data_IF_896949700748
#
_entry.id   IF_896949700748
#
_cell.length_a   1.000
_cell.length_b   1.000
_cell.length_c   1.000
_cell.angle_alpha   90.00
_cell.angle_beta   90.00
_cell.angle_gamma   90.00
#
_symmetry.space_group_name_H-M   'P 1'
#
loop_
_entity.id
_entity.type
_entity.pdbx_description
1 polymer ?
#
# COMPACT_ATOMS: atom_id res chain seq x y z
N UNK A 1 42.32 7.88 -15.34
CA UNK A 1 41.32 7.76 -14.43
C UNK A 1 40.57 7.80 -15.49
N UNK A 2 39.41 6.67 -16.45
CA UNK A 2 39.05 6.73 -17.34
C UNK A 2 37.36 7.22 -16.98
N UNK A 3 37.24 8.08 -17.28
CA UNK A 3 35.77 8.20 -17.52
C UNK A 3 35.03 7.22 -18.22
N UNK A 4 34.13 6.57 -17.81
CA UNK A 4 33.55 5.30 -18.43
C UNK A 4 32.35 6.16 -19.61
N UNK A 5 32.44 5.69 -20.66
CA UNK A 5 32.24 5.72 -22.13
C UNK A 5 30.92 4.86 -22.12
N UNK A 6 29.48 5.82 -21.64
CA UNK A 6 28.12 4.84 -21.68
C UNK A 6 27.84 4.83 -22.90
N UNK A 7 28.13 3.15 -23.42
CA UNK A 7 27.87 3.19 -24.94
C UNK A 7 26.42 3.35 -24.89
N UNK A 8 25.97 4.25 -26.04
CA UNK A 8 24.44 4.60 -26.06
C UNK A 8 23.24 3.50 -26.22
N UNK A 9 23.92 2.02 -25.84
CA UNK A 9 22.24 1.34 -25.70
C UNK A 9 22.21 1.03 -24.54
N UNK A 10 21.64 2.07 -23.45
CA UNK A 10 21.51 2.17 -22.12
C UNK A 10 20.79 0.94 -21.22
N UNK A 11 21.62 -0.04 -20.89
CA UNK A 11 20.86 -1.17 -20.14
C UNK A 11 20.42 -0.85 -18.99
N UNK A 12 18.92 -0.83 -18.69
CA UNK A 12 18.55 -0.32 -17.81
C UNK A 12 19.10 -1.66 -16.12
N UNK A 13 19.68 -1.05 -15.27
CA UNK A 13 20.34 -1.94 -14.43
C UNK A 13 19.05 -1.72 -13.32
N UNK A 14 18.86 -3.00 -12.46
CA UNK A 14 17.42 -3.14 -11.76
C UNK A 14 18.38 -4.00 -10.69
N UNK A 15 18.06 -3.37 -8.96
CA UNK A 15 18.69 -4.23 -8.39
C UNK A 15 17.25 -4.34 -7.15
N UNK A 16 17.14 -5.69 -6.64
CA UNK A 16 16.66 -6.08 -5.81
C UNK A 16 17.15 -6.36 -4.54
N UNK A 17 16.15 -5.97 -3.48
CA UNK A 17 16.62 -6.42 -1.58
C UNK A 17 15.75 -6.62 -1.25
N UNK A 18 15.79 -7.01 0.26
CA UNK A 18 15.08 -7.77 1.16
C UNK A 18 15.80 -7.62 2.34
N UNK A 19 14.34 -7.75 3.53
CA UNK A 19 14.67 -8.20 4.59
C UNK A 19 15.07 -9.53 4.80
N UNK A 20 14.42 -10.35 4.20
CA UNK A 20 14.56 -11.84 3.65
C UNK A 20 15.60 -12.39 3.05
N UNK A 21 16.11 -13.77 2.73
CA UNK A 21 16.69 -14.31 2.09
C UNK A 21 16.25 -14.38 0.27
N UNK A 22 16.83 -13.97 -0.90
CA UNK A 22 16.50 -13.71 -2.11
C UNK A 22 16.77 -14.75 -2.67
N UNK A 23 17.35 -16.00 -2.19
CA UNK A 23 17.37 -17.05 -3.17
C UNK A 23 16.71 -17.66 -4.32
N UNK A 24 15.45 -17.87 -3.60
CA UNK A 24 14.05 -18.51 -4.23
C UNK A 24 13.47 -17.47 -5.51
N UNK A 25 14.04 -16.28 -5.12
CA UNK A 25 13.51 -15.22 -6.27
C UNK A 25 14.29 -15.18 -7.67
N UNK A 26 15.39 -15.58 -7.24
CA UNK A 26 16.72 -15.38 -8.11
C UNK A 26 16.32 -15.66 -9.71
N UNK A 27 16.06 -17.15 -9.97
CA UNK A 27 15.50 -18.34 -10.84
C UNK A 27 13.99 -17.85 -11.40
N UNK A 28 12.93 -17.39 -10.57
CA UNK A 28 12.04 -17.08 -11.25
C UNK A 28 11.91 -15.56 -12.30
N UNK A 29 12.73 -14.85 -11.63
CA UNK A 29 13.14 -13.33 -12.29
C UNK A 29 13.91 -13.31 -13.65
N UNK A 30 15.30 -13.56 -12.94
CA UNK A 30 15.95 -14.57 -14.54
C UNK A 30 15.53 -15.26 -15.28
N UNK A 31 14.39 -15.93 -15.10
CA UNK A 31 13.57 -16.87 -16.37
C UNK A 31 12.74 -15.91 -16.96
N UNK A 32 12.16 -14.93 -16.10
CA UNK A 32 11.48 -13.89 -16.81
C UNK A 32 12.39 -12.78 -17.73
N UNK A 33 13.12 -11.97 -17.00
CA UNK A 33 13.80 -10.85 -17.26
C UNK A 33 14.83 -11.09 -18.68
N UNK A 34 15.14 -12.73 -18.55
CA UNK A 34 16.69 -13.30 -19.38
C UNK A 34 15.60 -13.91 -20.50
N UNK A 35 14.94 -14.57 -20.75
CA UNK A 35 14.65 -15.73 -21.50
C UNK A 35 13.90 -14.86 -23.37
N UNK A 36 14.21 -13.46 -23.45
CA UNK A 36 13.83 -12.82 -24.25
C UNK A 36 15.18 -12.56 -25.26
N UNK A 37 15.15 -12.59 -26.80
CA UNK A 37 16.08 -12.01 -27.07
C UNK A 37 16.27 -10.22 -26.90
N UNK A 38 17.69 -10.27 -26.70
CA UNK A 38 17.35 -8.58 -26.57
C UNK A 38 16.91 -8.02 -25.20
N UNK A 39 17.34 -8.85 -24.04
CA UNK A 39 16.80 -8.32 -22.64
C UNK A 39 18.37 -7.39 -22.55
N UNK A 40 17.73 -5.80 -22.53
CA UNK A 40 18.90 -4.82 -21.90
C UNK A 40 18.75 -5.08 -20.47
N UNK A 41 18.10 -5.58 -19.38
CA UNK A 41 17.93 -5.47 -18.24
C UNK A 41 18.94 -6.28 -17.24
N UNK A 42 19.68 -5.49 -17.11
CA UNK A 42 20.75 -6.06 -16.38
C UNK A 42 20.35 -6.22 -14.59
N UNK A 43 19.96 -7.19 -13.86
CA UNK A 43 19.37 -7.72 -13.17
C UNK A 43 20.82 -8.13 -11.49
N UNK A 44 20.58 -7.42 -10.47
CA UNK A 44 21.33 -7.95 -9.65
C UNK A 44 20.81 -7.58 -8.13
N UNK A 45 20.90 -8.69 -6.98
CA UNK A 45 20.33 -9.08 -5.55
C UNK A 45 21.52 -8.57 -4.62
N UNK A 46 20.83 -7.83 -3.94
CA UNK A 46 21.56 -7.40 -2.61
C UNK A 46 21.73 -8.38 -1.60
N UNK A 47 22.79 -8.21 -0.91
CA UNK A 47 23.11 -9.68 -0.24
C UNK A 47 21.77 -9.35 1.50
N UNK A 48 21.59 -10.96 1.46
CA UNK A 48 20.75 -10.37 2.64
C UNK A 48 20.22 -9.43 4.17
N UNK A 49 19.57 -8.80 4.03
CA UNK A 49 19.70 -7.67 5.13
C UNK A 49 20.20 -6.32 5.29
N UNK A 50 21.03 -6.28 3.99
CA UNK A 50 21.20 -4.54 3.21
C UNK A 50 20.40 -3.34 2.65
N UNK A 51 19.21 -3.86 2.86
CA UNK A 51 17.91 -2.95 2.20
C UNK A 51 18.26 -1.58 2.72
N UNK A 52 18.61 -1.32 3.84
CA UNK A 52 18.99 0.18 4.10
C UNK A 52 19.98 0.48 3.28
N UNK A 53 21.77 -0.08 3.35
CA UNK A 53 22.45 0.26 2.82
C UNK A 53 22.11 0.26 1.12
N UNK A 54 21.48 -0.35 0.43
CA UNK A 54 21.46 -0.31 -0.94
C UNK A 54 20.33 0.86 -1.16
N UNK A 55 19.25 1.64 -0.03
CA UNK A 55 18.60 2.81 -0.40
C UNK A 55 19.30 4.17 -0.59
N UNK A 56 20.43 3.60 0.51
CA UNK A 56 21.34 4.89 0.48
C UNK A 56 22.75 5.02 0.27
N UNK A 57 23.56 3.40 -0.62
CA UNK A 57 23.92 3.73 -1.14
C UNK A 57 24.41 4.05 -2.76
N UNK A 58 25.81 4.28 -3.37
CA UNK A 58 25.90 4.45 -5.16
C UNK A 58 24.67 4.17 -5.55
N UNK A 59 24.01 4.91 -6.54
CA UNK A 59 22.87 4.13 -7.92
C UNK A 59 23.55 3.86 -8.79
N UNK A 60 23.99 2.91 -8.77
CA UNK A 60 24.65 1.61 -9.72
C UNK A 60 23.34 1.13 -10.20
N UNK A 61 22.44 1.43 -9.73
CA UNK A 61 21.18 0.53 -10.66
C UNK A 61 20.31 1.85 -11.03
N UNK A 62 19.67 2.07 -12.05
CA UNK A 62 18.42 2.75 -12.63
C UNK A 62 17.48 2.54 -11.55
N UNK A 63 17.00 1.35 -11.13
CA UNK A 63 15.48 0.72 -10.63
C UNK A 63 16.27 -0.11 -9.31
N UNK A 64 15.29 0.16 -8.36
CA UNK A 64 15.62 -0.87 -6.98
C UNK A 64 14.32 -1.02 -6.58
N UNK A 65 14.35 -2.43 -6.13
CA UNK A 65 13.05 -3.30 -5.49
C UNK A 65 13.10 -3.68 -4.35
N UNK A 66 12.40 -2.89 -3.54
CA UNK A 66 12.89 -3.26 -1.99
C UNK A 66 11.78 -4.44 -1.37
N UNK A 67 11.85 -5.34 -0.79
CA UNK A 67 11.19 -6.42 -0.38
C UNK A 67 10.83 -6.22 1.26
N UNK A 68 10.22 -6.20 1.77
CA UNK A 68 9.95 -5.67 3.02
C UNK A 68 8.96 -6.54 3.67
N UNK A 69 9.23 -7.07 4.52
CA UNK A 69 8.45 -7.84 5.76
C UNK A 69 9.04 -7.50 7.16
N UNK A 70 8.57 -6.70 8.03
CA UNK A 70 8.42 -5.96 8.94
C UNK A 70 8.95 -6.87 10.16
N UNK A 71 8.69 -7.85 10.57
CA UNK A 71 9.02 -8.66 11.50
C UNK A 71 10.40 -8.80 11.47
N UNK A 72 11.42 -9.21 9.99
CA UNK A 72 12.71 -9.29 9.75
C UNK A 72 13.36 -8.65 10.93
N UNK A 73 13.37 -7.23 11.04
CA UNK A 73 14.28 -6.57 12.27
C UNK A 73 13.55 -6.61 13.75
N UNK A 74 12.81 -7.55 13.61
CA UNK A 74 12.58 -7.60 15.14
C UNK A 74 13.24 -10.01 15.76
N UNK A 75 13.12 -9.50 14.91
CA UNK A 75 13.73 -11.20 14.64
C UNK A 75 14.84 -12.07 15.60
N UNK A 76 16.03 -10.83 16.12
CA UNK A 76 17.35 -11.23 16.78
C UNK A 76 16.89 -10.66 18.30
N UNK A 77 15.92 -9.80 18.49
CA UNK A 77 15.74 -9.04 20.15
C UNK A 77 15.04 -9.84 21.11
N UNK A 78 15.46 -9.97 21.43
CA UNK A 78 15.79 -10.66 22.93
C UNK A 78 14.52 -9.82 23.79
N UNK A 79 13.60 -10.80 24.45
CA UNK A 79 12.58 -9.61 25.43
C UNK A 79 11.48 -9.12 24.85
N UNK A 80 11.42 -9.22 23.59
CA UNK A 80 9.91 -8.98 22.69
C UNK A 80 10.17 -7.66 21.82
N UNK A 81 9.40 -7.50 21.29
CA UNK A 81 9.54 -5.96 20.84
C UNK A 81 9.15 -4.87 21.67
N UNK A 82 9.89 -4.38 21.87
CA UNK A 82 9.55 -2.48 22.79
C UNK A 82 8.49 -1.70 21.80
N UNK A 83 7.55 -0.59 22.24
CA UNK A 83 7.14 0.39 21.03
C UNK A 83 8.48 1.33 20.75
N UNK A 84 9.21 1.73 21.51
CA UNK A 84 10.55 2.43 20.99
C UNK A 84 11.11 1.56 20.19
N UNK A 85 11.02 0.63 20.06
CA UNK A 85 11.85 -0.24 18.77
C UNK A 85 11.21 -0.34 17.38
N UNK A 86 9.69 0.20 17.29
CA UNK A 86 8.68 0.00 16.55
C UNK A 86 8.48 1.50 16.05
N UNK A 87 9.16 2.39 16.69
CA UNK A 87 9.17 3.91 16.64
C UNK A 87 10.56 3.79 15.51
N UNK A 88 11.42 3.49 16.01
CA UNK A 88 12.85 3.82 15.41
C UNK A 88 13.33 2.90 14.13
N UNK A 89 12.63 1.40 14.19
CA UNK A 89 13.17 1.24 12.74
C UNK A 89 12.27 1.62 11.76
N UNK A 90 11.46 2.07 11.41
CA UNK A 90 10.49 2.58 10.59
C UNK A 90 11.23 3.72 10.19
N UNK A 91 11.75 5.01 11.39
CA UNK A 91 12.25 5.95 10.70
C UNK A 91 13.52 6.11 9.88
N UNK A 92 14.47 5.20 10.22
CA UNK A 92 15.70 4.92 9.30
C UNK A 92 15.06 4.34 8.39
N UNK A 93 14.44 3.19 7.73
CA UNK A 93 14.02 2.97 6.53
C UNK A 93 13.45 4.39 6.05
N UNK A 94 12.26 5.26 6.61
CA UNK A 94 11.74 6.09 6.02
C UNK A 94 12.79 7.06 5.55
N UNK A 95 13.93 7.69 6.41
CA UNK A 95 14.73 8.37 6.00
C UNK A 95 15.33 7.78 4.79
N UNK A 96 16.00 6.11 4.89
CA UNK A 96 16.34 6.02 3.31
C UNK A 96 16.04 6.22 2.17
N UNK A 97 14.16 5.94 2.27
CA UNK A 97 13.60 6.26 1.04
C UNK A 97 13.51 7.29 0.89
N UNK A 98 13.64 9.01 1.62
CA UNK A 98 13.74 9.74 1.22
C UNK A 98 14.91 10.75 0.46
N UNK A 99 15.81 10.12 0.98
CA UNK A 99 17.25 10.28 0.67
C UNK A 99 18.14 8.66 -0.33
N UNK A 100 16.89 8.47 -0.96
CA UNK A 100 17.44 6.92 -2.04
C UNK A 100 18.11 8.12 -3.36
N UNK A 101 18.73 7.54 -3.90
CA UNK A 101 19.36 7.69 -5.30
C UNK A 101 19.17 7.40 -6.19
N UNK A 102 18.21 6.01 -6.36
CA UNK A 102 17.42 5.68 -7.95
C UNK A 102 16.75 6.49 -8.35
N UNK A 103 16.59 6.13 -9.69
CA UNK A 103 15.29 6.87 -10.85
C UNK A 103 14.25 6.63 -10.32
N UNK A 104 13.92 5.20 -9.90
CA UNK A 104 12.24 4.43 -9.80
C UNK A 104 13.13 3.36 -8.78
N UNK A 105 12.44 3.43 -7.61
CA UNK A 105 11.77 2.86 -6.21
C UNK A 105 10.67 2.07 -5.89
N UNK A 106 10.40 0.95 -6.57
CA UNK A 106 9.52 -0.14 -5.74
C UNK A 106 10.02 -0.76 -4.57
N UNK A 107 8.62 -0.41 -3.75
CA UNK A 107 8.79 -1.05 -2.20
C UNK A 107 7.20 -1.93 -1.82
N UNK A 108 8.25 -3.35 -2.13
CA UNK A 108 7.04 -4.40 -1.68
C UNK A 108 6.65 -4.99 -0.58
N UNK A 109 5.71 -4.10 0.18
CA UNK A 109 5.32 -4.82 2.00
C UNK A 109 4.39 -6.23 1.79
N UNK A 110 5.35 -7.06 2.17
CA UNK A 110 4.72 -8.70 2.11
C UNK A 110 4.60 -8.90 2.89
N UNK A 111 3.49 -9.92 3.32
CA UNK A 111 2.72 -10.45 4.05
C UNK A 111 3.80 -10.87 5.54
N UNK A 112 2.70 -10.73 6.76
CA UNK A 112 4.10 -10.81 8.15
C UNK A 112 3.47 -12.54 8.25
N UNK A 113 4.74 -13.15 9.06
CA UNK A 113 3.88 -14.62 9.92
C UNK A 113 3.20 -14.36 10.57
N UNK A 114 2.56 -15.77 11.29
CA UNK A 114 1.58 -15.75 12.10
C UNK A 114 1.98 -15.65 13.57
N UNK A 115 3.38 -15.90 13.51
CA UNK A 115 4.11 -15.21 14.88
C UNK A 115 4.59 -13.92 15.19
N UNK A 116 4.56 -13.12 14.19
CA UNK A 116 4.41 -11.68 13.89
C UNK A 116 4.09 -10.71 15.06
N UNK A 117 4.46 -9.51 15.37
CA UNK A 117 4.21 -8.17 16.19
C UNK A 117 2.49 -8.78 16.37
N UNK A 118 1.99 -7.86 17.27
CA UNK A 118 0.58 -7.39 16.98
C UNK A 118 0.38 -7.12 16.04
N UNK A 119 -0.58 -7.68 15.31
CA UNK A 119 -1.11 -6.70 13.87
C UNK A 119 -1.41 -5.61 13.11
N UNK A 120 -1.84 -5.08 14.75
CA UNK A 120 -2.45 -3.58 14.98
C UNK A 120 -0.93 -2.64 14.84
N UNK A 121 -0.30 -3.28 15.17
CA UNK A 121 1.46 -2.80 15.57
C UNK A 121 1.79 -2.09 13.99
N UNK A 122 1.73 -4.24 13.25
CA UNK A 122 2.28 -3.53 12.01
C UNK A 122 1.83 -3.01 11.10
N UNK A 123 0.43 -3.04 11.33
CA UNK A 123 -0.79 -2.10 10.63
C UNK A 123 -0.34 -0.62 10.50
N UNK A 124 0.32 0.29 11.74
CA UNK A 124 0.60 1.33 11.98
C UNK A 124 2.30 1.34 11.16
N UNK A 125 2.86 0.50 11.02
CA UNK A 125 3.96 0.65 10.52
C UNK A 125 3.79 0.65 8.68
N UNK A 126 3.08 -0.07 8.14
CA UNK A 126 2.04 0.02 7.14
C UNK A 126 1.55 1.76 6.57
N UNK A 127 1.12 1.85 7.51
CA UNK A 127 0.35 3.92 7.19
C UNK A 127 1.95 4.00 7.43
N UNK A 128 2.54 4.49 7.90
CA UNK A 128 3.62 5.17 8.04
C UNK A 128 4.47 5.07 6.43
N UNK A 129 4.88 4.08 6.25
CA UNK A 129 5.59 3.90 4.83
C UNK A 129 4.30 4.61 3.74
N UNK A 130 3.15 4.11 3.76
CA UNK A 130 2.26 4.62 2.76
C UNK A 130 1.93 6.26 2.83
N UNK A 131 2.11 6.81 3.92
CA UNK A 131 2.25 8.21 4.08
C UNK A 131 3.05 8.87 3.28
N UNK A 132 4.35 8.07 3.44
CA UNK A 132 6.21 8.37 3.44
C UNK A 132 6.23 8.67 1.26
N UNK A 133 5.77 7.01 1.41
CA UNK A 133 6.23 6.80 -0.37
C UNK A 133 5.66 8.03 -1.28
N UNK A 134 4.23 8.26 -1.78
CA UNK A 134 3.45 9.47 -2.19
C UNK A 134 4.51 10.54 -2.17
N UNK A 135 5.12 11.10 -1.08
CA UNK A 135 5.65 12.55 -1.22
C UNK A 135 6.83 12.10 -1.81
N UNK A 136 7.93 11.32 -2.06
CA UNK A 136 8.83 11.04 -2.55
C UNK A 136 9.23 10.10 -4.09
N UNK A 137 9.38 11.65 -4.54
CA UNK A 137 9.37 11.21 -6.28
C UNK A 137 10.17 9.95 -6.75
N UNK A 138 9.61 9.05 -7.51
CA UNK A 138 10.08 8.21 -8.18
C UNK A 138 9.92 6.55 -7.25
N UNK A 139 9.06 7.10 -5.97
CA UNK A 139 8.67 5.61 -5.45
C UNK A 139 7.42 5.42 -5.69
N UNK A 140 7.05 4.54 -5.76
CA UNK A 140 6.21 3.12 -5.55
C UNK A 140 6.05 2.57 -4.82
N UNK A 141 4.72 2.11 -4.01
CA UNK A 141 3.99 0.94 -2.87
C UNK A 141 3.48 -0.13 -3.47
N UNK A 142 4.16 -0.83 -3.16
CA UNK A 142 2.98 -2.08 -3.40
C UNK A 142 2.64 -3.24 -2.11
N UNK A 143 1.59 -3.63 -2.38
CA UNK A 143 1.16 -4.79 -0.93
C UNK A 143 0.93 -6.14 -1.45
N UNK A 144 2.18 -7.02 -1.31
CA UNK A 144 1.94 -8.66 -2.01
C UNK A 144 0.60 -9.40 -1.00
N UNK A 145 0.25 -8.86 -0.08
CA UNK A 145 -1.01 -9.63 0.51
C UNK A 145 -1.98 -8.99 -0.59
N UNK A 146 -2.04 -8.30 -1.17
CA UNK A 146 -2.96 -7.71 -2.60
C UNK A 146 -3.25 -8.66 -3.89
N UNK A 147 -2.02 -9.62 -3.86
CA UNK A 147 -1.68 -10.14 -5.19
C UNK A 147 -1.98 -11.80 -4.89
N UNK A 148 -2.61 -12.35 -3.76
CA UNK A 148 -3.14 -13.57 -3.42
C UNK A 148 -4.46 -13.29 -2.93
N UNK A 149 -5.33 -14.29 -3.26
CA UNK A 149 -6.32 -14.59 -2.88
C UNK A 149 -6.81 -13.99 -1.77
N UNK A 150 -8.33 -13.74 -1.40
CA UNK A 150 -8.29 -13.21 0.17
C UNK A 150 -8.68 -14.68 0.60
N UNK A 151 -8.19 -14.90 1.93
CA UNK A 151 -7.76 -16.44 2.78
C UNK A 151 -7.51 -17.60 2.30
N UNK A 152 -6.03 -16.94 1.82
CA UNK A 152 -4.51 -17.80 0.99
C UNK A 152 -3.90 -17.32 1.70
N UNK A 153 -4.08 -16.59 2.80
CA UNK A 153 -2.39 -16.01 3.24
C UNK A 153 -1.75 -17.14 4.03
N UNK A 154 -2.24 -18.15 4.85
CA UNK A 154 -1.38 -19.43 4.91
C UNK A 154 -0.70 -20.15 3.88
N UNK A 155 -1.27 -20.27 3.18
CA UNK A 155 -0.64 -21.27 1.94
C UNK A 155 0.33 -20.72 1.15
N UNK A 156 0.52 -19.11 1.71
CA UNK A 156 2.17 -18.17 0.95
C UNK A 156 3.47 -18.41 1.92
N UNK A 157 3.45 -19.14 2.97
CA UNK A 157 4.08 -18.88 3.99
C UNK A 157 4.75 -20.25 4.31
N UNK A 158 5.87 -20.53 3.76
CA UNK A 158 7.02 -21.68 4.49
C UNK A 158 7.59 -21.32 5.55
N UNK A 159 7.45 -21.72 6.99
CA UNK A 159 7.32 -21.19 8.29
C UNK A 159 8.76 -22.23 8.34
N UNK A 160 8.48 -23.68 7.69
CA UNK A 160 10.02 -24.27 7.78
C UNK A 160 11.42 -23.53 7.57
N UNK A 161 11.24 -23.15 6.40
CA UNK A 161 12.24 -22.71 5.32
C UNK A 161 12.64 -20.70 5.86
N UNK A 162 11.35 -20.63 6.37
CA UNK A 162 12.00 -19.63 7.07
C UNK A 162 12.59 -19.51 8.80
N UNK A 163 12.49 -20.41 9.31
CA UNK A 163 13.14 -20.54 10.46
C UNK A 163 14.48 -21.12 10.29
N UNK A 164 15.02 -21.82 9.09
CA UNK A 164 16.38 -22.46 8.90
C UNK A 164 17.24 -21.32 8.08
N UNK A 165 16.57 -20.95 7.03
CA UNK A 165 16.95 -20.05 6.03
C UNK A 165 16.73 -18.75 6.15
N UNK A 166 16.02 -18.28 6.54
CA UNK A 166 14.84 -17.24 6.23
C UNK A 166 14.26 -16.56 5.27
N UNK A 167 13.63 -17.66 4.36
CA UNK A 167 12.82 -17.90 3.45
C UNK A 167 11.49 -18.12 3.74
N UNK A 168 10.87 -16.68 3.68
CA UNK A 168 9.59 -16.80 4.62
C UNK A 168 8.25 -17.94 3.60
N UNK A 169 8.50 -17.24 2.67
CA UNK A 169 7.33 -17.68 1.38
C UNK A 169 7.49 -19.15 1.00
N UNK A 170 6.56 -19.94 0.34
CA UNK A 170 6.46 -20.76 -0.63
C UNK A 170 7.18 -20.16 -2.05
N UNK A 171 7.56 -21.60 -2.96
CA UNK A 171 8.34 -20.89 -4.26
C UNK A 171 7.17 -20.47 -5.51
N UNK A 172 5.82 -21.18 -4.88
CA UNK A 172 4.91 -20.58 -5.70
C UNK A 172 4.57 -18.67 -5.53
N UNK A 173 4.68 -18.52 -4.04
CA UNK A 173 4.32 -16.74 -3.87
C UNK A 173 5.30 -16.17 -4.64
N UNK A 174 6.71 -16.75 -4.49
CA UNK A 174 8.24 -16.11 -5.21
C UNK A 174 7.88 -16.05 -6.71
N UNK A 175 7.44 -17.01 -7.45
CA UNK A 175 6.76 -17.17 -8.61
C UNK A 175 5.94 -15.74 -8.80
N UNK A 176 4.66 -15.29 -8.21
CA UNK A 176 4.08 -14.16 -7.92
C UNK A 176 4.40 -13.26 -7.59
N UNK A 177 5.30 -12.90 -6.93
CA UNK A 177 6.77 -12.18 -6.75
C UNK A 177 7.22 -11.71 -8.02
N UNK A 178 7.36 -12.28 -8.41
CA UNK A 178 8.37 -12.37 -9.78
C UNK A 178 7.65 -12.06 -11.21
N UNK A 179 6.67 -12.22 -11.10
CA UNK A 179 5.77 -12.12 -12.18
C UNK A 179 5.45 -10.43 -12.32
N UNK A 180 4.96 -10.10 -10.89
CA UNK A 180 4.51 -8.35 -10.50
C UNK A 180 5.84 -7.64 -10.73
N UNK A 181 7.32 -7.81 -10.03
CA UNK A 181 8.46 -7.16 -10.41
C UNK A 181 8.55 -7.04 -11.70
N UNK A 182 8.48 -7.96 -12.41
CA UNK A 182 8.45 -8.27 -13.73
C UNK A 182 7.65 -7.01 -14.52
N UNK A 183 6.31 -6.88 -14.31
CA UNK A 183 5.26 -6.32 -14.45
C UNK A 183 5.50 -4.69 -14.42
N UNK A 184 6.69 -4.51 -13.34
CA UNK A 184 6.48 -3.05 -13.03
C UNK A 184 8.00 -2.56 -13.69
N UNK A 185 8.81 -3.26 -13.81
CA UNK A 185 9.91 -3.44 -14.83
C UNK A 185 9.21 -3.18 -15.81
N UNK A 186 8.49 -3.87 -16.91
CA UNK A 186 8.23 -3.45 -18.24
C UNK A 186 7.18 -1.92 -18.13
N UNK A 187 7.00 -1.33 -16.80
CA UNK A 187 6.19 -0.39 -17.05
C UNK A 187 4.38 -0.58 -16.99
N UNK A 188 4.25 -1.63 -16.66
CA UNK A 188 3.28 -2.23 -16.33
C UNK A 188 2.54 -2.17 -15.19
N UNK A 189 1.06 -1.44 -14.85
CA UNK A 189 0.76 -1.86 -14.06
C UNK A 189 0.54 -2.86 -13.12
N UNK A 190 0.65 -2.89 -11.68
CA UNK A 190 1.15 -3.67 -10.76
C UNK A 190 -0.81 -4.16 -10.72
N UNK A 191 -1.22 -4.45 -11.33
CA UNK A 191 -2.72 -5.13 -11.07
C UNK A 191 -2.80 -6.14 -10.04
N UNK A 192 -3.82 -6.29 -9.34
CA UNK A 192 -4.59 -7.22 -8.71
C UNK A 192 -4.11 -8.41 -8.76
N UNK A 193 -3.55 -9.84 -8.08
CA UNK A 193 -3.92 -11.17 -8.65
C UNK A 193 -4.92 -11.27 -9.95
N UNK A 194 -4.56 -11.88 -10.80
CA UNK A 194 -6.13 -12.15 -11.26
C UNK A 194 -5.89 -14.13 -10.83
N UNK A 195 -7.56 -13.82 -11.03
CA UNK A 195 -7.60 -15.21 -9.40
C UNK A 195 -7.07 -16.70 -10.50
N UNK A 196 -6.57 -16.33 -11.56
CA UNK A 196 -6.39 -17.87 -12.49
C UNK A 196 -4.87 -18.27 -12.15
N UNK A 197 -3.93 -17.12 -11.45
CA UNK A 197 -2.33 -17.75 -10.69
C UNK A 197 -1.95 -18.31 -10.38
N UNK A 198 -3.06 -18.57 -9.45
CA UNK A 198 -2.72 -19.43 -7.82
C UNK A 198 -4.33 -19.83 -7.50
N UNK A 199 -4.56 -21.41 -8.19
CA UNK A 199 -5.35 -22.09 -8.34
C UNK A 199 -5.28 -23.39 -7.66
N UNK A 200 -4.03 -23.23 -6.58
CA UNK A 200 -3.86 -24.69 -5.36
C UNK A 200 -4.61 -24.29 -4.00
N UNK A 201 -5.16 -23.52 -3.46
CA UNK A 201 -5.76 -23.08 -2.87
C UNK A 201 -7.03 -24.29 -2.49
N UNK A 202 -6.45 -25.85 -2.23
CA UNK A 202 -7.20 -26.93 -2.04
C UNK A 202 -9.25 -26.84 -1.55
N UNK A 203 -9.49 -27.04 -2.59
CA UNK A 203 -11.00 -28.05 -2.76
C UNK A 203 -12.09 -26.85 -1.86
N UNK A 204 -12.58 -25.83 -2.20
CA UNK A 204 -14.71 -25.80 -2.20
C UNK A 204 -15.35 -24.77 -3.11
N UNK A 205 -15.96 -25.87 -3.81
CA UNK A 205 -17.45 -25.26 -4.41
C UNK A 205 -17.18 -24.13 -4.93
N UNK A 206 -17.62 -24.09 -6.43
CA UNK A 206 -18.00 -22.96 -7.50
C UNK A 206 -19.51 -22.72 -7.02
N UNK A 207 -19.74 -21.27 -6.44
CA UNK A 207 -20.86 -20.78 -6.67
C UNK A 207 -20.90 -19.02 -6.81
N UNK A 208 -20.72 -18.46 -7.62
CA UNK A 208 -21.69 -17.03 -7.81
C UNK A 208 -21.54 -16.41 -8.80
N UNK A 209 -22.25 -16.55 -10.08
CA UNK A 209 -21.98 -16.19 -11.17
C UNK A 209 -23.57 -15.74 -11.83
N UNK A 210 -23.92 -14.40 -11.69
CA UNK A 210 -24.94 -13.66 -12.09
C UNK A 210 -25.57 -13.21 -11.35
N UNK A 211 -25.34 -11.89 -11.48
CA UNK A 211 -26.15 -10.29 -10.76
C UNK A 211 -26.17 -8.98 -11.61
N UNK A 212 -26.72 -8.70 -12.44
CA UNK A 212 -26.65 -7.74 -13.19
C UNK A 212 -25.38 -6.56 -13.05
N UNK A 213 -25.13 -6.54 -13.70
CA UNK A 213 -23.81 -5.05 -14.16
C UNK A 213 -23.96 -3.68 -13.05
N UNK A 214 -24.38 -3.45 -11.73
CA UNK A 214 -24.69 -2.15 -11.09
C UNK A 214 -23.34 -1.80 -11.48
N UNK A 215 -22.26 -0.58 -11.75
CA UNK A 215 -21.59 0.45 -11.58
C UNK A 215 -20.25 -0.56 -10.22
N UNK A 216 -19.67 -0.96 -10.73
CA UNK A 216 -18.44 -1.84 -9.69
C UNK A 216 -18.41 -1.07 -8.83
N UNK A 217 -18.90 -0.35 -7.64
CA UNK A 217 -18.47 0.28 -6.20
C UNK A 217 -17.71 -1.01 -4.67
N UNK A 218 -16.50 -0.44 -4.87
CA UNK A 218 -15.54 -1.06 -3.77
C UNK A 218 -16.40 -0.92 -2.33
N UNK A 219 -16.95 -0.80 -2.15
CA UNK A 219 -17.54 -0.46 -0.42
C UNK A 219 -16.39 -0.93 0.55
N UNK A 220 -15.36 -0.68 0.63
CA UNK A 220 -14.51 -1.25 2.01
C UNK A 220 -14.51 -0.72 3.63
N UNK A 221 -14.93 -2.10 4.34
CA UNK A 221 -15.07 -1.66 5.43
C UNK A 221 -14.05 -1.68 5.85
N UNK A 222 -13.22 -0.73 6.28
CA UNK A 222 -11.78 -0.51 6.20
C UNK A 222 -11.54 -1.28 7.92
N UNK A 223 -10.32 -1.64 8.08
CA UNK A 223 -10.11 -1.93 9.60
C UNK A 223 -8.96 -0.29 10.10
N UNK A 224 -9.14 -0.24 11.29
CA UNK A 224 -8.27 0.97 11.57
C UNK A 224 -7.42 1.16 11.32
N UNK A 225 -7.12 2.46 10.90
CA UNK A 225 -6.00 2.92 10.26
C UNK A 225 -4.90 2.07 8.80
N UNK A 226 -5.83 2.16 8.09
CA UNK A 226 -5.47 1.55 6.36
C UNK A 226 -5.72 2.31 5.30
N UNK A 227 -5.98 3.97 6.00
CA UNK A 227 -6.64 4.77 4.80
C UNK A 227 -5.27 5.20 3.90
N UNK A 228 -4.21 5.24 4.41
CA UNK A 228 -3.33 5.78 3.61
C UNK A 228 -2.54 4.42 2.64
N UNK A 229 -2.22 3.32 3.03
CA UNK A 229 -2.20 2.36 2.33
C UNK A 229 -3.54 1.89 0.98
N UNK A 230 -4.71 2.24 1.48
CA UNK A 230 -5.83 1.62 -0.06
C UNK A 230 -5.63 3.07 -0.61
N UNK A 231 -5.17 4.66 -0.22
CA UNK A 231 -4.72 5.02 -1.51
C UNK A 231 -3.44 5.01 -2.37
N UNK A 232 -2.73 4.29 -1.66
CA UNK A 232 -1.26 4.72 -2.71
C UNK A 232 -1.26 3.20 -3.29
N UNK A 233 -1.94 2.10 -2.86
CA UNK A 233 -2.17 0.45 -3.19
C UNK A 233 -2.81 0.48 -4.68
N UNK A 234 -1.82 0.74 -5.71
CA UNK A 234 -2.20 0.84 -7.20
C UNK A 234 -2.78 -1.01 -7.52
N UNK A 235 -2.92 -1.49 -6.31
CA UNK A 235 -3.16 -3.41 -6.93
C UNK A 235 -4.30 -2.98 -6.19
N UNK A 236 -4.57 -2.28 -5.36
CA UNK A 236 -5.58 -2.34 -4.42
C UNK A 236 -7.37 -2.18 -5.26
N UNK A 237 -8.36 -2.66 -3.75
CA UNK A 237 -9.43 -2.44 -4.85
C UNK A 237 -9.93 -0.56 -4.90
N UNK A 238 -9.46 0.32 -5.14
CA UNK A 238 -9.51 1.21 -5.35
C UNK A 238 -9.17 1.57 -6.82
N UNK A 239 -8.15 1.12 -7.34
CA UNK A 239 -7.72 1.18 -8.53
C UNK A 239 -8.00 0.54 -9.33
N UNK A 240 -8.18 -0.99 -9.29
CA UNK A 240 -8.66 -2.22 -10.39
C UNK A 240 -10.24 -1.92 -10.67
N UNK A 241 -10.33 -1.04 -11.22
CA UNK A 241 -11.39 -0.95 -12.69
C UNK A 241 -13.37 -0.38 -11.75
N UNK A 242 -12.56 -0.09 -10.48
CA UNK A 242 -14.35 0.72 -10.27
C UNK A 242 -14.05 2.35 -10.65
N UNK A 243 -15.10 2.03 -11.02
CA UNK A 243 -15.59 3.63 -11.21
C UNK A 243 -15.87 4.44 -10.35
N UNK A 244 -16.14 4.39 -9.20
CA UNK A 244 -16.43 4.77 -7.75
C UNK A 244 -15.44 4.23 -6.69
N UNK A 245 -14.34 4.87 -6.38
CA UNK A 245 -13.62 4.63 -4.71
C UNK A 245 -14.87 5.16 -3.47
N UNK A 246 -15.09 4.34 -2.37
CA UNK A 246 -15.44 4.70 -1.24
C UNK A 246 -14.60 4.77 -0.14
N UNK A 247 -14.45 5.29 0.42
CA UNK A 247 -13.31 6.18 1.69
C UNK A 247 -13.70 6.71 2.62
N UNK A 248 -14.24 5.68 3.85
CA UNK A 248 -14.74 6.14 4.72
C UNK A 248 -13.16 6.41 5.91
N UNK A 249 -13.30 7.65 6.52
CA UNK A 249 -12.15 8.47 7.23
C UNK A 249 -13.11 7.93 8.72
N UNK A 250 -12.47 6.98 9.76
CA UNK A 250 -12.94 7.02 11.08
C UNK A 250 -11.81 8.00 11.71
N UNK A 251 -12.74 8.44 12.69
CA UNK A 251 -12.30 9.10 13.85
C UNK A 251 -10.81 8.26 14.73
N UNK A 252 -11.60 6.71 15.09
CA UNK A 252 -10.74 6.01 15.62
C UNK A 252 -9.37 6.14 15.37
N UNK A 253 -8.61 6.03 14.28
CA UNK A 253 -7.47 5.65 13.91
C UNK A 253 -6.62 6.82 13.96
N UNK A 254 -7.40 8.06 14.01
CA UNK A 254 -6.59 9.81 14.03
C UNK A 254 -6.70 9.82 15.89
N UNK A 255 -7.46 9.31 16.37
CA UNK A 255 -7.72 9.71 18.21
C UNK A 255 -6.93 8.52 18.48
N UNK A 256 -6.28 7.45 18.14
CA UNK A 256 -5.43 6.46 18.64
C UNK A 256 -3.84 6.75 18.56
N UNK A 257 -3.91 7.77 17.41
CA UNK A 257 -2.77 8.72 17.43
C UNK A 257 -1.72 9.00 18.38
N UNK A 258 -3.22 9.43 19.28
CA UNK A 258 -2.64 10.42 20.36
C UNK A 258 -2.34 9.02 22.05
N UNK A 259 -3.16 8.04 22.07
CA UNK A 259 -2.99 7.02 22.78
C UNK A 259 -1.62 6.49 23.38
N UNK A 260 -0.86 6.60 22.74
CA UNK A 260 0.56 5.60 22.73
C UNK A 260 1.71 6.25 21.95
N UNK A 261 1.69 7.36 21.83
CA UNK A 261 2.72 8.53 21.45
C UNK A 261 3.28 9.53 22.15
N UNK A 262 4.78 8.97 22.80
CA UNK A 262 5.45 9.57 23.44
C UNK A 262 5.08 10.96 23.07
N UNK A 263 5.36 12.40 23.75
CA UNK A 263 5.18 13.75 24.01
C UNK A 263 5.68 14.32 22.46
N UNK A 264 5.41 14.26 21.10
CA UNK A 264 5.33 14.04 20.17
C UNK A 264 4.42 14.29 19.37
N UNK A 265 3.18 14.91 19.74
CA UNK A 265 1.60 15.19 19.13
C UNK A 265 1.90 15.52 17.78
N UNK A 266 1.76 14.97 17.08
CA UNK A 266 1.47 15.32 15.63
C UNK A 266 0.00 15.50 15.72
N UNK A 267 0.38 17.20 15.08
CA UNK A 267 -0.66 17.94 15.17
C UNK A 267 -1.70 17.23 14.64
N UNK A 268 -3.27 16.96 14.45
CA UNK A 268 -3.94 17.20 13.10
C UNK A 268 -4.27 18.06 12.21
N UNK A 269 -3.38 19.33 12.00
CA UNK A 269 -2.87 19.56 10.70
C UNK A 269 -2.01 18.65 9.77
N UNK A 270 -1.32 17.90 10.53
CA UNK A 270 -0.29 17.26 10.07
C UNK A 270 -0.85 16.21 9.09
N UNK A 271 -1.67 15.73 9.65
CA UNK A 271 -2.46 14.39 9.48
C UNK A 271 -3.57 14.69 8.59
N UNK A 272 -4.19 15.83 8.34
CA UNK A 272 -4.45 16.65 7.20
C UNK A 272 -3.78 16.56 6.27
N UNK A 273 -2.73 17.21 6.38
CA UNK A 273 -2.00 17.93 5.35
C UNK A 273 -1.87 16.20 5.01
N UNK A 274 -1.34 15.13 5.32
CA UNK A 274 -0.62 14.02 4.68
C UNK A 274 -2.02 13.35 4.07
N UNK A 275 -2.94 13.08 4.22
CA UNK A 275 -4.37 12.94 3.82
C UNK A 275 -5.02 13.87 2.54
N UNK A 276 -4.75 15.10 2.43
CA UNK A 276 -4.86 15.95 1.58
C UNK A 276 -3.89 15.49 0.03
N UNK A 277 -2.40 15.37 0.56
CA UNK A 277 -1.60 14.65 -0.22
C UNK A 277 -1.95 13.48 -0.97
N UNK A 278 -2.33 12.75 0.01
CA UNK A 278 -2.11 11.46 -0.54
C UNK A 278 -3.60 10.70 -1.54
N UNK A 279 -4.63 11.54 -1.00
CA UNK A 279 -6.05 11.50 -1.97
C UNK A 279 -5.56 12.49 -2.87
N UNK A 280 -4.85 14.08 -3.41
CA UNK A 280 -4.31 14.17 -4.58
C UNK A 280 -3.63 13.50 -5.30
N UNK A 281 -2.01 12.38 -4.93
CA UNK A 281 -1.43 11.70 -5.72
C UNK A 281 -2.23 10.76 -6.00
N UNK A 282 -3.21 10.16 -5.06
CA UNK A 282 -4.06 9.05 -6.15
C UNK A 282 -5.52 9.56 -7.15
N UNK A 283 -5.45 10.94 -7.26
CA UNK A 283 -6.55 11.60 -8.12
C UNK A 283 -5.63 12.04 -9.27
N UNK A 284 -4.07 12.30 -9.15
CA UNK A 284 -3.16 11.98 -10.40
C UNK A 284 -3.07 11.16 -11.08
N UNK A 285 -3.29 9.94 -10.04
CA UNK A 285 -3.33 8.67 -11.22
C UNK A 285 -4.34 7.81 -11.16
N UNK A 286 -5.74 8.14 -10.66
CA UNK A 286 -6.48 7.48 -10.94
C UNK A 286 -7.70 8.00 -11.29
N UNK A 287 -8.08 7.63 -12.79
CA UNK A 287 -9.90 8.26 -13.37
C UNK A 287 -10.91 8.21 -12.51
N UNK A 288 -10.87 7.09 -11.55
CA UNK A 288 -11.77 6.59 -10.43
C UNK A 288 -12.45 7.28 -9.59
N UNK A 289 -13.61 7.97 -9.61
CA UNK A 289 -13.93 9.30 -9.01
C UNK A 289 -14.00 8.60 -7.58
N UNK A 290 -13.60 9.16 -6.32
CA UNK A 290 -13.05 9.20 -4.67
C UNK A 290 -14.18 9.86 -4.14
N UNK A 291 -15.20 8.78 -3.84
CA UNK A 291 -16.01 9.14 -2.39
C UNK A 291 -15.42 9.37 -1.06
N UNK A 292 -15.27 10.49 -0.22
CA UNK A 292 -14.21 10.58 0.54
C UNK A 292 -15.64 10.23 2.21
N UNK A 293 -15.76 9.69 2.81
CA UNK A 293 -17.38 9.95 3.98
C UNK A 293 -16.23 10.11 5.16
N UNK A 294 -15.96 11.65 5.61
CA UNK A 294 -16.32 12.27 7.01
C UNK A 294 -16.83 12.09 7.82
N UNK A 295 -16.97 11.68 9.14
CA UNK A 295 -17.60 11.63 10.05
C UNK A 295 -18.23 13.35 10.39
N UNK A 296 -19.53 13.21 10.75
CA UNK A 296 -20.10 14.84 11.18
C UNK A 296 -19.57 14.99 12.53
N UNK A 297 -20.15 16.16 12.98
CA UNK A 297 -19.50 16.68 14.01
C UNK A 297 -20.44 16.29 15.16
N UNK A 298 -19.90 15.85 15.94
CA UNK A 298 -20.38 14.82 17.50
C UNK A 298 -21.73 15.73 17.76
N UNK A 299 -22.79 15.20 18.37
CA UNK A 299 -23.47 16.37 19.24
C UNK A 299 -23.36 16.87 20.44
N UNK A 300 -22.18 15.74 20.80
CA UNK A 300 -21.44 16.47 22.11
C UNK A 300 -19.95 16.68 21.87
N UNK A 301 -19.91 18.25 22.64
CA UNK A 301 -19.20 18.83 22.12
C UNK A 301 -17.84 18.85 23.34
N UNK A 302 -17.01 17.93 22.98
CA UNK A 302 -15.66 17.26 23.50
C UNK A 302 -14.77 18.17 22.94
N UNK A 303 -13.48 18.76 24.11
CA UNK A 303 -12.63 18.78 22.98
C UNK A 303 -12.18 18.50 21.67
N UNK A 304 -11.99 17.25 22.00
CA UNK A 304 -11.43 16.17 21.02
C UNK A 304 -12.35 16.21 19.76
N UNK A 305 -13.44 16.00 20.07
CA UNK A 305 -14.65 16.35 19.35
C UNK A 305 -14.48 17.51 18.53
N UNK A 306 -14.03 18.85 18.49
CA UNK A 306 -14.34 20.19 18.17
C UNK A 306 -12.82 19.92 17.57
N UNK A 307 -11.80 19.60 18.09
CA UNK A 307 -10.55 19.60 17.29
C UNK A 307 -10.48 18.59 16.25
N UNK A 308 -11.24 17.30 15.93
CA UNK A 308 -11.72 16.78 15.22
C UNK A 308 -12.73 17.35 14.51
N UNK A 309 -13.01 18.38 14.57
CA UNK A 309 -14.43 18.43 13.60
C UNK A 309 -14.02 20.17 12.74
N UNK A 310 -12.30 20.57 12.98
CA UNK A 310 -11.86 21.12 12.59
C UNK A 310 -10.64 21.01 12.02
N UNK A 311 -10.35 19.71 11.84
CA UNK A 311 -9.75 18.96 11.01
C UNK A 311 -10.35 18.40 9.66
N UNK A 312 -11.57 17.74 10.02
CA UNK A 312 -12.41 17.57 9.05
C UNK A 312 -12.96 18.45 8.03
N UNK A 313 -13.25 19.87 8.56
CA UNK A 313 -13.59 20.95 7.86
C UNK A 313 -12.25 21.49 7.18
N UNK A 314 -11.29 21.47 7.63
CA UNK A 314 -9.62 21.61 7.07
C UNK A 314 -9.78 20.83 5.64
N UNK A 315 -9.66 19.83 5.57
CA UNK A 315 -9.84 18.29 5.07
C UNK A 315 -10.66 18.78 4.21
N UNK A 316 -11.84 18.94 4.15
CA UNK A 316 -13.06 19.04 2.97
C UNK A 316 -12.56 20.53 2.26
N UNK A 317 -12.14 21.66 2.78
CA UNK A 317 -11.67 23.04 2.48
C UNK A 317 -10.60 22.44 1.32
N UNK A 318 -9.57 21.40 2.18
CA UNK A 318 -8.47 21.05 0.48
C UNK A 318 -8.66 20.37 -0.32
N UNK A 319 -9.58 19.66 -0.18
CA UNK A 319 -10.12 18.39 -1.47
C UNK A 319 -11.51 18.65 -2.03
N UNK A 320 -12.06 19.23 -1.61
CA UNK A 320 -13.68 19.43 -2.10
C UNK A 320 -13.54 19.98 -3.28
N UNK A 321 -12.24 20.80 -3.79
CA UNK A 321 -12.27 21.07 -5.37
C UNK A 321 -11.62 20.41 -6.39
N UNK A 322 -10.97 18.95 -5.64
CA UNK A 322 -10.36 18.21 -6.62
C UNK A 322 -11.26 17.76 -7.72
N UNK A 323 -10.88 17.69 -8.61
CA UNK A 323 -11.72 16.53 -10.12
C UNK A 323 -12.17 15.53 -9.59
N UNK A 324 -13.06 14.82 -9.45
CA UNK A 324 -13.41 13.85 -9.22
C UNK A 324 -13.08 13.12 -7.68
N UNK A 325 -13.34 14.02 -6.93
CA UNK A 325 -13.38 14.02 -5.36
C UNK A 325 -14.84 14.79 -5.03
N UNK A 326 -15.68 13.46 -4.11
CA UNK A 326 -16.71 14.09 -3.49
C UNK A 326 -16.42 13.42 -1.84
N UNK A 327 -16.79 14.55 -1.15
CA UNK A 327 -16.93 14.50 0.16
C UNK A 327 -18.79 14.72 1.31
N UNK A 328 -18.64 13.43 1.74
CA UNK A 328 -19.62 13.60 2.82
C UNK A 328 -19.92 12.97 3.79
N UNK A 329 -20.54 14.27 4.78
CA UNK A 329 -20.93 14.10 6.00
C UNK A 329 -21.63 12.45 6.60
N UNK A 330 -22.55 12.65 5.54
CA UNK A 330 -23.67 11.28 6.15
C UNK A 330 -22.80 10.03 6.33
N UNK A 331 -23.74 8.97 7.15
CA UNK A 331 -23.42 7.87 8.07
C UNK A 331 -22.60 6.86 6.27
N UNK A 332 -21.69 6.11 6.93
CA UNK A 332 -21.50 5.14 5.71
C UNK A 332 -22.55 4.28 5.10
N UNK A 333 -23.08 3.77 6.13
CA UNK A 333 -24.07 3.00 5.76
C UNK A 333 -25.40 3.39 5.25
N UNK A 334 -25.65 4.65 5.01
CA UNK A 334 -26.74 4.92 4.51
C UNK A 334 -25.79 5.48 3.13
N UNK A 335 -25.06 6.01 3.04
CA UNK A 335 -24.22 6.18 1.65
C UNK A 335 -23.81 4.93 0.71
N UNK A 336 -24.05 3.56 1.56
CA UNK A 336 -23.59 2.48 0.61
C UNK A 336 -25.41 2.20 0.29
N UNK A 337 -26.16 2.52 0.78
CA UNK A 337 -27.39 2.16 0.42
C UNK A 337 -28.13 3.25 -0.27
N UNK A 338 -27.77 4.14 -0.62
CA UNK A 338 -27.99 5.29 -1.30
C UNK A 338 -27.24 4.78 -2.72
N UNK A 339 -25.88 4.08 -2.65
CA UNK A 339 -25.01 4.24 -3.88
C UNK A 339 -25.35 2.78 -4.51
N UNK A 340 -25.78 1.93 -4.12
CA UNK A 340 -26.78 0.99 -4.27
C UNK A 340 -28.10 1.31 -4.93
N UNK A 341 -28.33 2.32 -4.48
CA UNK A 341 -29.73 2.54 -5.04
C UNK A 341 -29.90 3.46 -6.55
N UNK A 342 -28.60 4.25 -6.52
CA UNK A 342 -28.18 5.02 -7.38
C UNK A 342 -27.55 4.34 -8.73
N UNK A 343 -28.56 3.69 -9.82
CA UNK A 343 -27.86 3.34 -11.00
C UNK A 343 -27.41 4.50 -11.58
N UNK A 344 -26.56 4.53 -12.53
CA UNK A 344 -25.46 5.67 -13.06
C UNK A 344 -25.91 7.00 -12.66
N UNK A 345 -24.71 7.37 -11.50
CA UNK A 345 -24.93 8.91 -11.24
C UNK A 345 -24.43 9.95 -12.11
N UNK A 346 -25.51 10.11 -13.39
CA UNK A 346 -25.44 11.25 -14.08
C UNK A 346 -24.66 12.83 -13.57
N UNK A 347 -23.62 13.16 -14.45
CA UNK A 347 -22.63 14.35 -13.95
C UNK A 347 -23.64 15.42 -13.22
N UNK A 348 -24.26 15.68 -12.70
CA UNK A 348 -24.54 16.93 -12.62
C UNK A 348 -23.77 17.80 -11.48
N UNK A 349 -23.83 18.83 -10.69
CA UNK A 349 -23.12 18.93 -9.48
C UNK A 349 -23.69 19.29 -8.38
N UNK A 350 -25.48 18.86 -8.35
CA UNK A 350 -26.14 19.81 -7.40
C UNK A 350 -27.11 17.65 -7.12
N UNK A 351 -26.28 17.12 -6.15
CA UNK A 351 -26.86 16.36 -5.68
C UNK A 351 -26.89 16.74 -4.04
N UNK A 352 -28.09 17.28 -3.39
CA UNK A 352 -28.47 17.11 -2.65
C UNK A 352 -29.22 15.95 -1.66
N UNK A 353 -28.16 15.43 -1.04
CA UNK A 353 -28.79 14.18 -0.58
C UNK A 353 -29.60 14.77 0.77
N UNK A 354 -30.92 14.84 0.68
CA UNK A 354 -31.62 15.82 1.72
C UNK A 354 -31.80 14.19 2.53
N UNK A 355 -31.30 14.20 3.68
CA UNK A 355 -31.70 13.42 5.29
C UNK A 355 -33.05 13.41 5.20
N UNK A 356 -33.66 12.27 5.29
CA UNK A 356 -34.98 12.01 5.28
C UNK A 356 -34.98 11.50 6.72
N UNK A 357 -34.75 12.24 7.78
CA UNK A 357 -34.82 11.15 9.19
C UNK A 357 -36.38 11.02 9.25
N UNK A 358 -36.39 9.46 9.13
CA UNK A 358 -37.79 8.61 9.62
C UNK A 358 -37.61 8.10 11.19
#
# INVERSE_FOLDING_TARGET
>A
MDAGRIDGTGSIGVRVAATFALDPLVEPLERRLCAGPGSWTTLSFAPYGQLVRELLGPATAGRLVALIRWEDWFRYRTGGVRRADLDAVPEELLRAIRHHRVSRLLIVVCPPSTDAPDPTDLAGLDERIARTAPIVSGVEIAWARNWVSPGCDDDVRDRFSDRIAHVPYTDEFFEVLADRIVSWIDGRALAAGSADVVTTCGSLDAAVANTPTLAKCSVLKQPPGRIFELLADRAGPLHNGASLGLLAVGLDPLANADAGLAPGSRTWDALVTDLSRSVRAYRAECAARLLLVLPERPAELTPAGNLAHHAFASLRMLIENLPGVLVSGADPAILAVALADVGEIDATPDIEIRGGVA
#
